data_IF_686073360521
#
_entry.id   IF_686073360521
#
_cell.length_a   1.000
_cell.length_b   1.000
_cell.length_c   1.000
_cell.angle_alpha   90.00
_cell.angle_beta   90.00
_cell.angle_gamma   90.00
#
_symmetry.space_group_name_H-M   'P 1'
#
loop_
_entity.id
_entity.type
_entity.pdbx_description
1 polymer ?
#
# COMPACT_ATOMS: atom_id res chain seq x y z
N UNK A 1 1.60 -20.72 7.46
CA UNK A 1 1.41 -20.18 6.46
C UNK A 1 2.09 -18.59 6.91
N UNK A 2 0.82 -18.00 7.59
CA UNK A 2 1.32 -16.23 7.34
C UNK A 2 2.99 -16.05 7.96
N UNK A 3 3.85 -16.84 8.81
CA UNK A 3 5.37 -16.63 8.55
C UNK A 3 5.47 -16.83 7.76
N UNK A 4 5.69 -17.78 6.42
CA UNK A 4 5.94 -18.02 5.47
C UNK A 4 5.99 -17.12 4.18
N UNK A 5 4.98 -16.04 4.71
CA UNK A 5 4.75 -15.09 3.84
C UNK A 5 5.43 -13.86 3.91
N UNK A 6 5.21 -13.62 5.14
CA UNK A 6 5.91 -12.25 6.08
C UNK A 6 7.39 -12.10 5.82
N UNK A 7 8.34 -13.79 5.58
CA UNK A 7 9.48 -13.63 5.87
C UNK A 7 9.54 -14.14 4.70
N UNK A 8 8.95 -13.94 3.73
CA UNK A 8 8.98 -14.62 2.07
C UNK A 8 10.22 -13.02 1.49
N UNK A 9 11.47 -13.47 1.14
CA UNK A 9 12.35 -12.90 0.44
C UNK A 9 11.32 -11.67 -0.53
N UNK A 10 11.83 -10.67 -0.69
CA UNK A 10 10.43 -9.68 -0.93
C UNK A 10 9.10 -9.67 -1.08
N UNK A 11 8.60 -9.66 0.29
CA UNK A 11 7.33 -9.65 0.39
C UNK A 11 7.16 -8.30 0.92
N UNK A 12 8.16 -7.95 1.74
CA UNK A 12 8.67 -6.44 2.63
C UNK A 12 8.61 -5.30 1.29
N UNK A 13 9.33 -5.56 0.19
CA UNK A 13 9.39 -4.44 -1.15
C UNK A 13 8.07 -4.71 -2.03
N UNK A 14 7.38 -5.68 -2.11
CA UNK A 14 6.17 -5.54 -2.49
C UNK A 14 5.00 -4.64 -1.72
N UNK A 15 5.32 -4.68 -0.18
CA UNK A 15 4.58 -4.29 0.36
C UNK A 15 4.57 -2.78 0.26
N UNK A 16 5.53 -2.38 0.23
CA UNK A 16 6.22 -0.80 -0.17
C UNK A 16 5.71 -0.58 -1.03
N UNK A 17 6.46 -1.28 -2.31
CA UNK A 17 5.83 -1.16 -3.83
C UNK A 17 4.48 -0.83 -4.06
N UNK A 18 3.54 -1.59 -3.24
CA UNK A 18 2.41 -1.38 -3.46
C UNK A 18 1.48 -0.28 -2.79
N UNK A 19 2.22 -0.28 -1.63
CA UNK A 19 1.53 1.30 -0.70
C UNK A 19 2.25 2.30 -1.15
N UNK A 20 3.04 2.48 -1.65
CA UNK A 20 3.46 3.85 -2.37
C UNK A 20 3.15 3.98 -3.69
N UNK A 21 2.56 3.26 -4.85
CA UNK A 21 1.49 3.08 -5.75
C UNK A 21 -0.04 3.79 -5.19
N UNK A 22 -0.50 2.99 -4.49
CA UNK A 22 -1.53 3.59 -3.70
C UNK A 22 -1.62 4.82 -3.30
N UNK A 23 -0.41 5.10 -2.49
CA UNK A 23 -0.60 6.65 -1.61
C UNK A 23 -0.70 7.33 -2.69
N UNK A 24 0.56 7.41 -4.15
CA UNK A 24 0.31 8.18 -5.62
C UNK A 24 -1.02 8.39 -6.04
N UNK A 25 -1.74 6.93 -6.44
CA UNK A 25 -2.88 7.17 -7.12
C UNK A 25 -4.54 8.46 -6.07
N UNK A 26 -3.62 7.69 -5.08
CA UNK A 26 -4.94 8.32 -4.03
C UNK A 26 -4.60 10.18 -3.87
N UNK A 27 -3.18 10.56 -3.60
CA UNK A 27 -2.59 11.85 -4.14
C UNK A 27 -3.14 12.32 -5.21
N UNK A 28 -2.94 11.95 -6.42
CA UNK A 28 -3.39 11.85 -7.90
C UNK A 28 -4.93 12.54 -7.56
N UNK A 29 -6.04 11.35 -7.20
CA UNK A 29 -7.04 11.44 -7.05
C UNK A 29 -7.43 12.53 -6.22
N UNK A 30 -7.30 12.59 -5.25
CA UNK A 30 -7.81 14.02 -4.18
C UNK A 30 -7.19 15.06 -5.12
N UNK A 31 -6.05 15.30 -5.92
CA UNK A 31 -5.95 16.40 -6.16
C UNK A 31 -6.68 17.22 -7.81
N UNK A 32 -6.98 15.71 -8.49
CA UNK A 32 -8.03 15.73 -9.38
C UNK A 32 -9.90 16.32 -8.38
N UNK A 33 -9.83 15.54 -7.56
CA UNK A 33 -11.24 16.58 -6.54
C UNK A 33 -11.26 17.55 -6.57
N UNK A 34 -9.82 18.31 -5.81
CA UNK A 34 -9.79 19.60 -5.42
C UNK A 34 -9.70 20.69 -6.56
N UNK A 35 -9.84 20.23 -8.22
CA UNK A 35 -9.88 21.10 -8.90
C UNK A 35 -8.18 21.37 -9.67
N UNK A 36 -6.89 20.13 -8.99
CA UNK A 36 -5.65 20.77 -8.90
C UNK A 36 -5.41 21.73 -8.32
N UNK A 37 -5.92 22.13 -7.20
CA UNK A 37 -5.52 23.18 -6.22
C UNK A 37 -4.57 22.41 -5.02
N UNK A 38 -3.09 22.82 -4.71
CA UNK A 38 -2.59 22.49 -4.07
C UNK A 38 -3.07 22.80 -2.52
N UNK A 39 -4.05 24.03 -2.24
CA UNK A 39 -4.20 23.90 -0.98
C UNK A 39 -4.79 23.53 -0.42
N UNK A 40 -4.93 22.18 -0.30
CA UNK A 40 -5.16 21.18 0.46
C UNK A 40 -4.27 20.50 1.14
N UNK A 41 -3.00 20.91 1.16
CA UNK A 41 -2.19 20.41 1.83
C UNK A 41 -1.55 21.39 2.77
N UNK A 42 -2.38 22.47 2.62
CA UNK A 42 -2.12 24.01 3.47
C UNK A 42 -2.92 24.19 4.56
N UNK A 43 -4.43 23.92 4.14
CA UNK A 43 -5.55 24.25 5.11
C UNK A 43 -6.04 23.21 6.01
N UNK A 44 -4.99 21.98 5.87
CA UNK A 44 -4.95 20.87 6.65
C UNK A 44 -4.37 20.49 7.65
N UNK A 45 -4.90 19.87 8.47
CA UNK A 45 -3.25 19.30 9.41
C UNK A 45 -2.25 18.48 9.05
N UNK A 46 -1.22 18.47 8.83
CA UNK A 46 -0.85 18.32 7.25
C UNK A 46 0.23 17.01 7.54
N UNK A 47 0.88 16.74 9.08
CA UNK A 47 0.84 15.51 9.59
C UNK A 47 -0.31 14.40 9.60
N UNK A 48 -1.70 14.70 9.91
CA UNK A 48 -2.65 13.51 9.94
C UNK A 48 -3.15 13.32 8.62
N UNK A 49 -2.42 13.86 8.01
CA UNK A 49 -3.12 13.84 6.65
C UNK A 49 -1.78 12.79 5.75
N UNK A 50 -0.54 13.12 6.35
CA UNK A 50 0.44 12.19 5.39
C UNK A 50 0.48 10.98 6.28
N UNK A 51 0.36 11.15 7.81
CA UNK A 51 0.32 10.10 8.66
C UNK A 51 -0.94 9.07 8.32
N UNK A 52 -2.20 9.47 8.06
CA UNK A 52 -2.92 8.73 7.96
C UNK A 52 -3.25 8.06 6.24
N UNK A 53 -2.09 8.90 5.03
CA UNK A 53 -2.43 8.68 3.92
C UNK A 53 -1.19 7.27 3.47
N UNK A 54 0.02 7.15 4.73
CA UNK A 54 0.69 6.18 4.84
C UNK A 54 0.31 5.07 5.50
N UNK A 55 -0.57 5.39 6.91
CA UNK A 55 -1.47 3.90 7.46
C UNK A 55 -1.79 3.55 6.02
N UNK A 56 -2.86 4.66 5.92
CA UNK A 56 -4.14 3.85 4.59
C UNK A 56 -2.91 2.92 3.49
N UNK A 57 -1.85 3.50 2.99
CA UNK A 57 -0.65 2.87 2.19
C UNK A 57 -0.39 1.10 2.43
N UNK A 58 0.09 2.09 3.67
CA UNK A 58 0.80 0.31 4.42
C UNK A 58 -0.15 -0.74 4.64
N UNK A 59 -1.52 -0.21 5.62
CA UNK A 59 -2.75 -1.34 5.54
C UNK A 59 -3.18 -2.23 3.84
N UNK A 60 -3.37 -1.45 2.90
CA UNK A 60 -3.75 -1.48 1.57
C UNK A 60 -2.29 -2.63 1.02
N UNK A 61 -1.33 -1.92 1.22
CA UNK A 61 0.37 -2.83 0.65
C UNK A 61 0.47 -4.02 1.33
N UNK A 62 0.12 -3.85 2.45
CA UNK A 62 0.52 -5.42 3.33
C UNK A 62 -1.51 -5.91 2.90
N UNK A 63 -2.23 -5.74 3.35
CA UNK A 63 -3.35 -6.92 2.72
C UNK A 63 -2.86 -7.75 1.28
N UNK A 64 -2.69 -6.91 0.30
CA UNK A 64 -2.70 -7.05 -1.32
C UNK A 64 -1.43 -7.93 -1.43
N UNK A 65 -0.70 -7.67 -0.72
CA UNK A 65 1.08 -8.68 -1.04
C UNK A 65 0.77 -9.46 -0.01
N UNK A 66 -0.02 -9.55 0.70
CA UNK A 66 0.14 -10.76 1.72
C UNK A 66 -1.49 -11.84 0.59
N UNK A 67 -1.87 -11.17 0.15
CA UNK A 67 -2.87 -12.06 -0.67
C UNK A 67 -2.01 -12.65 -1.70
N UNK A 68 -1.30 -11.76 -2.52
CA UNK A 68 -0.45 -12.72 -4.07
C UNK A 68 0.60 -13.84 -3.33
N UNK A 69 1.31 -13.05 -2.22
CA UNK A 69 2.29 -14.23 -1.56
C UNK A 69 1.59 -15.31 -1.33
N UNK A 70 0.35 -15.43 -0.63
CA UNK A 70 -0.01 -16.66 0.25
C UNK A 70 -0.50 -17.45 -0.91
N UNK A 71 -1.35 -16.61 -1.96
CA UNK A 71 -1.46 -17.99 -3.45
C UNK A 71 -0.05 -18.29 -4.00
N UNK A 72 0.98 -17.31 -3.95
CA UNK A 72 1.88 -17.97 -4.86
C UNK A 72 2.60 -18.75 -3.92
N UNK A 73 2.46 -19.05 -2.73
CA UNK A 73 2.83 -20.27 -1.89
C UNK A 73 2.51 -21.52 -2.07
N UNK A 74 0.92 -21.15 -1.98
CA UNK A 74 0.07 -22.51 -1.80
C UNK A 74 -0.06 -23.10 -3.30
N UNK A 75 0.23 -22.37 -4.42
CA UNK A 75 0.43 -23.03 -5.65
C UNK A 75 1.64 -23.31 -5.93
N UNK A 76 2.69 -23.25 -4.94
CA UNK A 76 4.11 -23.70 -5.22
C UNK A 76 4.17 -25.63 -4.51
N UNK A 77 3.47 -25.13 -2.99
CA UNK A 77 3.16 -26.28 -2.57
C UNK A 77 2.54 -27.43 -2.96
N UNK A 78 1.24 -27.18 -3.82
CA UNK A 78 0.60 -27.74 -4.86
C UNK A 78 1.61 -28.72 -5.60
N UNK A 79 2.36 -27.99 -6.36
CA UNK A 79 3.56 -28.65 -7.18
C UNK A 79 4.36 -29.45 -7.20
N UNK A 80 4.81 -29.97 -6.07
CA UNK A 80 5.94 -30.67 -5.39
C UNK A 80 5.11 -31.90 -4.50
#
# INVERSE_FOLDING_TARGET
MFKKVVTYPGFWKSVVSLGLAFVLLFLLIKWAIEGFSFAYLTDSDPLFFILGTLAAGFVYGFFVSFGKFSVKLKAKENRE
#
